data_IF_218096088725
#
_entry.id   IF_218096088725
#
_cell.length_a   1.000
_cell.length_b   1.000
_cell.length_c   1.000
_cell.angle_alpha   90.00
_cell.angle_beta   90.00
_cell.angle_gamma   90.00
#
_symmetry.space_group_name_H-M   'P 1'
#
loop_
_entity.id
_entity.type
_entity.pdbx_description
1 polymer ?
#
# COMPACT_ATOMS: atom_id res chain seq x y z
N UNK A 1 2.31 0.90 -31.38
CA UNK A 1 1.02 2.33 -31.31
C UNK A 1 1.06 2.81 -29.76
N UNK A 2 1.29 4.15 -29.69
CA UNK A 2 1.34 5.11 -28.38
C UNK A 2 -0.01 5.10 -27.90
N UNK A 3 -1.00 3.91 -27.17
CA UNK A 3 -1.94 4.57 -26.66
C UNK A 3 -2.00 5.42 -25.71
N UNK A 4 -2.72 6.94 -26.28
CA UNK A 4 -2.75 8.10 -25.61
C UNK A 4 -3.53 7.77 -24.39
N UNK A 5 -3.74 7.70 -23.16
CA UNK A 5 -4.04 7.43 -22.24
C UNK A 5 -4.46 8.93 -21.46
N UNK A 6 -5.89 8.93 -22.38
CA UNK A 6 -6.72 10.18 -21.80
C UNK A 6 -7.13 10.32 -19.95
N UNK A 7 -6.48 10.61 -19.27
CA UNK A 7 -6.99 10.47 -17.79
C UNK A 7 -8.31 11.22 -17.39
N UNK A 8 -9.24 10.23 -17.44
CA UNK A 8 -10.36 10.32 -16.97
C UNK A 8 -10.35 11.23 -15.65
N UNK A 9 -9.79 11.89 -14.92
CA UNK A 9 -9.58 12.34 -13.88
C UNK A 9 -10.12 13.86 -13.99
N UNK A 10 -11.57 14.07 -13.05
CA UNK A 10 -12.27 15.71 -13.44
C UNK A 10 -11.69 16.44 -12.20
N UNK A 11 -11.00 17.29 -12.99
CA UNK A 11 -11.01 18.55 -12.02
C UNK A 11 -11.76 19.14 -10.60
N UNK A 12 -11.05 18.69 -9.45
CA UNK A 12 -11.27 18.75 -8.25
C UNK A 12 -10.94 20.35 -8.02
N UNK A 13 -11.57 21.39 -7.84
CA UNK A 13 -11.06 22.25 -6.78
C UNK A 13 -11.59 22.28 -5.54
N UNK A 14 -9.86 22.31 -5.12
CA UNK A 14 -9.97 22.54 -3.46
C UNK A 14 -9.56 23.34 -2.89
N UNK A 15 -10.31 23.96 -1.95
CA UNK A 15 -10.07 24.96 -1.40
C UNK A 15 -9.08 24.63 0.25
N UNK A 16 -8.67 25.48 0.42
CA UNK A 16 -6.71 25.61 1.72
C UNK A 16 -7.23 26.66 1.91
N UNK A 17 -7.94 27.18 3.56
CA UNK A 17 -7.85 28.49 4.08
C UNK A 17 -8.40 29.38 2.97
N UNK A 18 -7.96 30.76 2.85
CA UNK A 18 -8.26 31.87 1.71
C UNK A 18 -7.86 31.94 0.06
N UNK A 19 -6.96 30.67 0.30
CA UNK A 19 -6.21 30.13 -1.20
C UNK A 19 -6.97 29.58 -1.99
N UNK A 20 -7.58 30.11 -3.06
CA UNK A 20 -8.02 28.79 -4.42
C UNK A 20 -6.95 28.81 -4.99
N UNK A 21 -6.64 27.36 -4.83
CA UNK A 21 -5.38 26.74 -5.85
C UNK A 21 -6.71 25.85 -7.14
N UNK A 22 -6.39 25.99 -8.29
CA UNK A 22 -7.06 25.77 -9.23
C UNK A 22 -5.81 24.44 -9.82
N UNK A 23 -6.15 23.40 -9.46
CA UNK A 23 -5.36 22.09 -9.75
C UNK A 23 -5.84 21.66 -11.18
N UNK A 24 -5.48 22.04 -12.38
CA UNK A 24 -5.34 21.10 -13.64
C UNK A 24 -4.58 19.72 -12.95
N UNK A 25 -5.67 18.72 -12.96
CA UNK A 25 -5.05 17.43 -12.60
C UNK A 25 -4.47 16.51 -13.22
N UNK A 26 -3.47 16.92 -14.41
CA UNK A 26 -2.48 16.88 -14.90
C UNK A 26 -0.86 17.51 -15.09
N UNK A 27 -0.91 18.00 -13.91
CA UNK A 27 0.14 18.03 -13.01
C UNK A 27 0.66 17.00 -12.03
N UNK A 28 1.34 15.96 -12.46
CA UNK A 28 1.52 14.86 -11.74
C UNK A 28 2.29 14.91 -10.98
N UNK A 29 3.40 16.09 -10.33
CA UNK A 29 3.93 16.26 -9.51
C UNK A 29 3.39 17.12 -8.18
N UNK A 30 2.31 17.44 -8.70
CA UNK A 30 1.35 18.48 -7.77
C UNK A 30 0.42 17.58 -7.38
N UNK A 31 -0.29 16.37 -8.16
CA UNK A 31 -0.90 15.49 -7.28
C UNK A 31 -0.37 14.77 -6.24
N UNK A 32 1.02 14.13 -6.67
CA UNK A 32 1.54 13.60 -5.77
C UNK A 32 2.30 14.74 -4.45
N UNK A 33 2.37 15.80 -4.83
CA UNK A 33 2.65 16.57 -3.11
C UNK A 33 1.53 16.93 -2.56
N UNK A 34 0.38 16.85 -3.86
CA UNK A 34 -1.12 17.17 -2.88
C UNK A 34 -1.28 15.56 -1.48
N UNK A 35 -1.11 14.72 -2.37
CA UNK A 35 -0.99 13.09 -1.33
C UNK A 35 -0.31 13.50 0.18
N UNK A 36 1.09 13.95 -0.20
CA UNK A 36 1.76 13.89 1.02
C UNK A 36 1.49 15.44 1.98
N UNK A 37 1.10 16.49 1.31
CA UNK A 37 0.17 17.25 2.37
C UNK A 37 -0.77 16.87 2.99
N UNK A 38 -1.93 15.99 2.16
CA UNK A 38 -3.03 15.73 3.07
C UNK A 38 -3.00 14.59 3.89
N UNK A 39 -1.81 13.69 3.95
CA UNK A 39 -0.97 12.82 5.20
C UNK A 39 -0.83 13.81 6.30
N UNK A 40 -0.08 14.48 6.12
CA UNK A 40 0.48 15.42 7.10
C UNK A 40 -0.44 16.58 7.69
N UNK A 41 -1.39 16.72 7.09
CA UNK A 41 -2.62 17.82 7.62
C UNK A 41 -3.27 16.64 8.39
N UNK A 42 -3.52 15.55 7.68
CA UNK A 42 -3.84 14.59 8.91
C UNK A 42 -3.39 13.93 10.22
N UNK A 43 -2.78 14.50 10.18
CA UNK A 43 -1.10 14.17 11.58
C UNK A 43 -0.21 13.30 11.16
N UNK A 44 -0.15 12.44 10.20
CA UNK A 44 1.08 11.50 10.17
C UNK A 44 2.04 12.28 9.41
N UNK A 45 3.49 11.34 9.40
CA UNK A 45 4.24 11.72 8.98
C UNK A 45 4.46 11.17 7.36
N UNK A 46 4.71 12.02 6.67
CA UNK A 46 4.82 11.38 4.92
C UNK A 46 6.37 11.59 4.52
N UNK A 47 6.96 10.46 4.29
CA UNK A 47 8.39 10.47 4.19
C UNK A 47 8.53 9.96 2.90
N UNK A 48 9.08 10.98 2.33
CA UNK A 48 9.66 10.83 1.08
C UNK A 48 10.72 10.00 0.18
N UNK A 49 10.92 9.33 -0.48
CA UNK A 49 12.11 8.64 -0.97
C UNK A 49 13.30 9.22 -0.98
N UNK A 50 13.94 10.26 -0.82
CA UNK A 50 14.95 10.59 -0.67
C UNK A 50 15.61 10.63 1.00
N UNK A 51 14.01 10.87 2.02
CA UNK A 51 14.29 10.90 3.21
C UNK A 51 14.46 9.33 4.00
N UNK A 52 14.04 8.54 3.26
CA UNK A 52 14.32 6.97 4.04
C UNK A 52 15.91 6.28 2.97
N UNK A 53 16.54 7.42 2.05
CA UNK A 53 17.82 6.93 1.45
C UNK A 53 17.05 6.35 0.21
N UNK A 54 16.07 6.18 -0.18
CA UNK A 54 15.77 4.89 -1.37
C UNK A 54 16.87 5.57 -2.65
N UNK A 55 17.12 3.99 -3.41
CA UNK A 55 17.86 3.83 -4.49
C UNK A 55 17.04 4.75 -5.55
N UNK A 56 18.21 5.43 -6.21
CA UNK A 56 17.68 5.79 -7.55
C UNK A 56 16.85 4.94 -8.40
N UNK A 57 15.97 5.01 -9.07
CA UNK A 57 15.21 4.44 -10.27
C UNK A 57 16.54 4.27 -11.45
N UNK A 58 16.76 2.99 -11.60
CA UNK A 58 17.82 3.14 -12.98
C UNK A 58 16.86 2.29 -14.12
N UNK A 59 16.28 2.01 -13.32
CA UNK A 59 14.88 0.88 -14.83
C UNK A 59 13.83 2.00 -15.15
N UNK A 60 14.07 1.57 -16.64
CA UNK A 60 12.16 2.23 -17.08
C UNK A 60 11.06 1.77 -16.26
N UNK A 61 10.33 2.90 -16.00
CA UNK A 61 8.99 2.24 -15.58
C UNK A 61 8.29 2.42 -16.43
N UNK A 62 6.94 1.06 -16.37
CA UNK A 62 5.76 1.89 -16.77
C UNK A 62 5.31 2.74 -16.51
N UNK A 63 4.45 4.05 -17.17
CA UNK A 63 3.69 5.03 -16.79
C UNK A 63 2.41 4.72 -16.31
N UNK A 64 1.57 4.66 -15.18
CA UNK A 64 0.08 4.39 -14.91
C UNK A 64 0.16 5.90 -13.81
N UNK A 65 -1.51 5.97 -14.00
CA UNK A 65 -1.62 7.42 -12.69
C UNK A 65 -3.23 7.38 -12.64
N UNK A 66 -3.94 6.76 -13.68
CA UNK A 66 -5.68 6.49 -13.52
C UNK A 66 -5.97 5.12 -12.68
N UNK A 67 -5.61 5.80 -11.44
CA UNK A 67 -5.60 4.48 -9.99
C UNK A 67 -7.05 4.62 -9.65
N UNK A 68 -7.89 3.25 -9.54
CA UNK A 68 -9.37 3.19 -9.53
C UNK A 68 -9.32 2.49 -8.69
N UNK A 69 -8.20 1.31 -7.88
CA UNK A 69 -8.16 0.45 -7.38
C UNK A 69 -6.65 0.40 -6.36
N UNK A 70 -7.25 0.39 -4.94
CA UNK A 70 -6.23 -0.04 -3.79
C UNK A 70 -6.07 -1.70 -3.47
N UNK A 71 -4.64 -2.09 -3.77
CA UNK A 71 -4.82 -3.60 -3.19
C UNK A 71 -3.47 -3.28 -1.65
N UNK A 72 -3.88 -3.59 -0.44
CA UNK A 72 -3.60 -3.62 1.18
C UNK A 72 -2.88 -5.32 0.69
N UNK A 73 -1.35 -4.78 1.56
CA UNK A 73 -0.30 -6.03 1.48
C UNK A 73 0.06 -5.71 3.16
N UNK A 74 0.75 -7.15 3.11
CA UNK A 74 1.69 -6.81 4.59
C UNK A 74 3.14 -7.35 3.87
N UNK A 75 4.20 -6.97 4.78
CA UNK A 75 5.74 -6.90 4.23
C UNK A 75 5.95 -8.49 4.49
N UNK A 76 5.11 -9.28 5.39
CA UNK A 76 5.62 -10.66 5.42
C UNK A 76 5.60 -11.09 6.97
N UNK A 77 5.67 -12.68 6.53
CA UNK A 77 5.67 -13.04 7.78
C UNK A 77 7.24 -12.88 8.60
N UNK A 78 8.51 -12.30 8.32
CA UNK A 78 9.47 -12.31 8.82
C UNK A 78 9.12 -10.98 9.53
N UNK A 79 8.67 -9.62 9.36
CA UNK A 79 8.20 -8.34 9.50
C UNK A 79 7.73 -8.29 11.08
N UNK A 80 8.13 -7.53 11.76
CA UNK A 80 7.99 -6.93 13.03
C UNK A 80 7.59 -5.86 12.92
N UNK A 81 7.61 -5.36 14.14
CA UNK A 81 7.48 -3.64 14.02
C UNK A 81 8.54 -3.12 14.26
N UNK A 82 9.38 -2.67 13.03
CA UNK A 82 10.50 -1.99 13.54
C UNK A 82 10.46 -0.56 12.72
N UNK A 83 11.58 0.61 12.64
CA UNK A 83 11.82 1.43 12.35
C UNK A 83 11.40 1.24 10.24
N UNK A 84 10.25 1.99 9.78
CA UNK A 84 9.39 1.75 8.78
C UNK A 84 10.82 2.05 7.63
N UNK A 85 12.06 3.25 7.99
CA UNK A 85 12.74 3.43 6.90
C UNK A 85 13.67 1.85 6.70
N UNK A 86 14.00 1.29 7.99
CA UNK A 86 15.13 0.32 7.61
C UNK A 86 14.42 -1.28 6.98
N UNK A 87 12.82 -1.13 7.29
CA UNK A 87 12.28 -2.25 6.37
C UNK A 87 11.49 -1.71 5.38
N UNK A 88 11.62 -0.13 4.76
CA UNK A 88 11.32 -0.03 3.29
C UNK A 88 12.76 -0.55 2.47
N UNK A 89 14.15 0.03 2.89
CA UNK A 89 15.42 -0.75 2.55
C UNK A 89 15.45 -2.22 2.04
N UNK A 90 15.13 -2.79 3.23
CA UNK A 90 14.90 -4.74 3.04
C UNK A 90 13.89 -4.83 1.94
N UNK A 91 12.46 -4.29 2.23
CA UNK A 91 11.46 -4.50 0.98
C UNK A 91 12.61 -3.69 -0.46
N UNK A 92 12.87 -2.96 -0.62
CA UNK A 92 13.61 -2.43 -1.93
C UNK A 92 14.81 -3.87 -1.99
N UNK A 93 15.24 -4.24 -1.07
CA UNK A 93 16.68 -5.05 -1.58
C UNK A 93 16.13 -6.43 -2.12
N UNK A 94 15.21 -6.73 -1.61
CA UNK A 94 14.23 -7.90 -2.04
C UNK A 94 13.91 -7.91 -3.34
N UNK A 95 12.73 -6.79 -3.30
CA UNK A 95 12.72 -6.82 -5.15
C UNK A 95 13.45 -5.90 -6.02
N UNK A 96 14.52 -5.63 -5.69
CA UNK A 96 15.75 -5.77 -6.50
C UNK A 96 16.20 -7.02 -7.12
N UNK A 97 16.17 -8.10 -6.13
CA UNK A 97 16.84 -9.30 -6.22
C UNK A 97 15.77 -10.03 -7.15
N UNK A 98 14.54 -9.65 -7.42
CA UNK A 98 13.67 -10.11 -7.80
C UNK A 98 13.42 -9.59 -9.23
N UNK A 99 14.10 -8.69 -9.72
CA UNK A 99 14.43 -8.34 -10.75
C UNK A 99 13.13 -7.45 -11.20
N UNK A 100 12.37 -6.54 -9.80
CA UNK A 100 11.89 -4.97 -10.07
C UNK A 100 12.36 -4.39 -10.43
N UNK A 101 12.26 -2.97 -11.02
CA UNK A 101 12.29 -2.26 -11.61
C UNK A 101 12.82 -1.12 -10.37
N UNK A 102 12.11 -1.03 -9.10
CA UNK A 102 11.91 -0.26 -7.48
C UNK A 102 11.12 -1.21 -7.13
N UNK A 103 11.20 -0.95 -5.59
CA UNK A 103 9.77 -0.91 -4.56
C UNK A 103 8.62 -1.41 -5.36
N UNK A 104 7.91 -2.71 -5.04
CA UNK A 104 6.64 -3.04 -6.29
C UNK A 104 5.51 -2.23 -5.34
N UNK A 105 5.49 -1.79 -4.30
CA UNK A 105 4.73 -0.67 -3.86
C UNK A 105 4.38 0.85 -3.77
N UNK A 106 3.79 1.48 -3.69
CA UNK A 106 3.66 2.79 -3.79
C UNK A 106 3.60 3.42 -2.34
N UNK A 107 3.14 3.21 -1.55
CA UNK A 107 3.21 3.27 -0.17
C UNK A 107 3.87 2.30 0.99
N UNK A 108 4.61 2.52 1.88
CA UNK A 108 4.75 1.80 2.89
C UNK A 108 3.96 1.90 4.17
N UNK A 109 3.55 1.63 5.23
CA UNK A 109 3.40 2.60 6.29
C UNK A 109 3.71 1.03 7.58
N UNK A 110 4.49 1.93 8.58
CA UNK A 110 5.21 1.53 9.87
C UNK A 110 4.12 1.17 10.73
N UNK A 111 4.31 0.45 11.95
CA UNK A 111 3.50 0.27 13.21
C UNK A 111 3.63 1.88 13.87
N UNK A 112 4.56 2.69 13.74
CA UNK A 112 4.34 3.64 14.69
C UNK A 112 3.35 4.84 14.13
N UNK A 113 2.80 4.73 12.56
CA UNK A 113 2.42 5.61 11.40
C UNK A 113 2.59 6.90 10.97
N UNK A 114 3.84 6.05 10.43
CA UNK A 114 4.73 6.96 9.21
C UNK A 114 4.46 6.28 7.98
N UNK A 115 4.15 7.11 7.00
CA UNK A 115 3.90 6.71 6.09
C UNK A 115 4.89 6.66 4.55
N UNK A 116 5.54 6.07 4.13
CA UNK A 116 6.50 5.75 3.38
C UNK A 116 6.46 6.12 2.08
N UNK A 117 6.68 6.75 1.03
CA UNK A 117 7.07 6.70 -0.34
C UNK A 117 7.78 5.58 -0.66
N UNK A 118 6.65 4.45 -1.50
CA UNK A 118 7.51 3.69 -2.01
C UNK A 118 7.93 4.07 -3.65
N UNK A 119 7.42 3.19 -4.77
CA UNK A 119 7.35 3.59 -5.96
C UNK A 119 6.57 4.31 -5.93
N UNK A 120 7.09 5.73 -6.79
CA UNK A 120 6.21 7.14 -7.52
C UNK A 120 5.24 6.47 -7.73
N UNK A 121 4.08 7.39 -7.01
CA UNK A 121 2.81 7.15 -7.71
C UNK A 121 2.22 7.65 -9.80
N UNK A 122 2.91 7.79 -10.36
CA UNK A 122 3.51 8.49 -11.10
C UNK A 122 4.01 7.41 -12.40
N UNK A 123 4.12 6.09 -11.22
CA UNK A 123 4.17 4.86 -12.41
C UNK A 123 3.54 3.43 -11.73
N UNK A 124 3.20 3.00 -12.48
CA UNK A 124 2.73 1.31 -12.09
C UNK A 124 3.36 0.57 -11.24
N UNK A 125 2.72 0.10 -10.65
CA UNK A 125 3.00 -0.56 -9.32
C UNK A 125 3.86 -2.06 -9.79
N UNK A 126 4.21 -3.05 -9.23
CA UNK A 126 4.76 -4.34 -9.12
C UNK A 126 4.36 -5.28 -8.06
N UNK A 127 3.04 -4.92 -7.63
CA UNK A 127 2.65 -5.38 -6.37
C UNK A 127 1.75 -6.79 -6.23
N UNK A 128 1.08 -6.85 -7.57
CA UNK A 128 -0.07 -8.28 -8.23
C UNK A 128 0.47 -8.89 -9.07
N UNK A 129 0.25 -10.05 -9.38
CA UNK A 129 0.50 -10.55 -11.10
C UNK A 129 -0.87 -10.11 -11.55
N UNK A 130 -0.48 -9.34 -12.90
CA UNK A 130 -1.65 -9.27 -13.74
C UNK A 130 -2.59 -7.97 -13.33
N UNK A 131 -2.28 -7.75 -12.29
CA UNK A 131 -3.49 -6.58 -11.98
C UNK A 131 -3.01 -5.10 -11.51
N UNK A 132 -1.66 -4.54 -12.17
CA UNK A 132 -1.02 -4.01 -11.36
C UNK A 132 -1.60 -2.42 -11.86
N UNK A 133 -2.13 -2.70 -13.08
CA UNK A 133 -2.61 -0.95 -13.98
C UNK A 133 -4.16 -0.93 -12.82
N UNK A 134 -4.08 0.24 -12.99
CA UNK A 134 -5.12 1.14 -11.99
C UNK A 134 -4.94 0.94 -10.40
N UNK A 135 -3.96 0.29 -10.41
CA UNK A 135 -4.01 -0.54 -8.66
C UNK A 135 -3.08 0.32 -8.02
N UNK A 136 -2.96 0.46 -7.28
CA UNK A 136 -2.06 1.20 -6.03
C UNK A 136 -2.28 0.51 -4.72
N UNK A 137 -0.81 -0.46 -4.67
CA UNK A 137 -0.03 -1.19 -3.29
C UNK A 137 0.10 -0.54 -2.50
N UNK A 138 -0.60 -0.76 -0.98
CA UNK A 138 0.12 -0.34 0.29
C UNK A 138 0.22 -1.19 0.70
N UNK A 139 1.62 -1.30 1.41
CA UNK A 139 1.83 -2.64 2.68
C UNK A 139 2.18 -2.08 3.92
N UNK A 140 1.83 -3.08 4.67
CA UNK A 140 1.63 -2.60 6.03
C UNK A 140 2.93 -3.52 6.70
N UNK A 141 4.05 -2.47 7.17
CA UNK A 141 5.95 -3.27 7.46
C UNK A 141 5.65 -3.93 8.72
N UNK A 142 4.83 -5.13 8.58
CA UNK A 142 4.69 -5.92 9.49
C UNK A 142 4.19 -7.43 8.97
N UNK A 143 4.26 -8.44 10.01
CA UNK A 143 3.41 -9.59 9.87
C UNK A 143 1.85 -9.62 10.23
N UNK A 144 0.92 -9.85 9.69
CA UNK A 144 -0.57 -10.04 9.66
C UNK A 144 -0.85 -11.14 9.67
N UNK A 145 -0.09 -12.10 9.16
CA UNK A 145 -0.35 -13.53 9.46
C UNK A 145 -0.98 -14.27 10.90
N UNK A 146 -2.19 -14.89 10.85
CA UNK A 146 -2.42 -15.35 12.23
C UNK A 146 -1.89 -17.13 12.42
N UNK A 147 -1.09 -17.68 13.16
CA UNK A 147 0.30 -18.89 13.82
C UNK A 147 -0.27 -19.72 12.63
N UNK A 148 -1.33 -20.22 12.35
CA UNK A 148 -1.20 -21.36 11.37
C UNK A 148 -1.25 -21.19 10.11
N UNK A 149 -1.07 -19.90 9.38
CA UNK A 149 -1.21 -19.42 8.21
C UNK A 149 -0.15 -19.80 7.17
N UNK A 150 -0.37 -20.59 6.37
CA UNK A 150 0.12 -20.49 5.00
C UNK A 150 0.79 -21.71 4.97
N UNK A 151 0.39 -23.01 5.61
CA UNK A 151 0.15 -24.39 5.45
C UNK A 151 2.03 -25.07 5.35
N UNK A 152 3.12 -24.04 5.80
CA UNK A 152 4.14 -24.68 5.31
C UNK A 152 4.80 -25.03 6.86
N UNK A 153 6.13 -25.34 6.91
CA UNK A 153 6.76 -25.49 8.52
C UNK A 153 7.00 -24.43 9.15
N UNK A 154 7.05 -22.79 8.67
CA UNK A 154 6.74 -21.99 9.87
C UNK A 154 5.33 -22.02 10.15
N UNK A 155 4.25 -22.18 9.25
CA UNK A 155 2.62 -22.05 10.34
C UNK A 155 2.50 -23.16 11.22
N UNK A 156 3.51 -24.60 10.93
CA UNK A 156 3.91 -25.46 11.66
C UNK A 156 4.62 -25.41 13.06
N UNK A 157 5.77 -24.64 12.89
CA UNK A 157 6.37 -24.12 14.00
C UNK A 157 5.74 -23.08 14.84
N UNK A 158 5.50 -22.03 14.15
CA UNK A 158 3.96 -21.61 14.94
C UNK A 158 3.17 -21.65 16.26
N UNK A 159 2.43 -23.01 15.60
CA UNK A 159 1.11 -23.34 15.84
C UNK A 159 1.66 -24.23 16.83
N UNK A 160 2.76 -25.14 16.56
CA UNK A 160 3.47 -26.10 17.85
C UNK A 160 4.17 -25.02 18.95
N UNK A 161 4.72 -23.88 18.99
CA UNK A 161 4.82 -23.08 19.80
C UNK A 161 3.66 -22.74 20.57
N UNK A 162 2.67 -21.95 20.20
CA UNK A 162 1.39 -21.61 21.00
C UNK A 162 0.74 -22.70 21.54
N UNK A 163 0.92 -24.01 20.83
CA UNK A 163 -0.09 -25.21 21.53
C UNK A 163 1.42 -25.94 22.66
N UNK A 164 2.19 -25.87 22.30
CA UNK A 164 3.15 -26.29 23.72
C UNK A 164 3.46 -25.33 24.78
N UNK A 165 3.58 -23.94 24.23
CA UNK A 165 3.86 -22.75 25.53
C UNK A 165 3.07 -21.77 25.35
N UNK A 166 1.87 -22.01 24.74
CA UNK A 166 0.86 -20.42 25.07
C UNK A 166 1.11 -19.28 24.46
N UNK A 167 2.45 -19.53 23.54
CA UNK A 167 3.25 -17.99 22.93
C UNK A 167 1.80 -18.02 21.47
N UNK A 168 1.01 -16.51 21.40
CA UNK A 168 0.53 -16.80 20.23
C UNK A 168 0.94 -15.31 19.57
N UNK A 169 1.80 -15.90 18.48
CA UNK A 169 2.70 -14.47 17.89
C UNK A 169 1.44 -13.85 16.83
N UNK A 170 0.56 -14.12 16.82
CA UNK A 170 -0.76 -13.00 16.01
C UNK A 170 -0.78 -12.04 16.93
N UNK A 171 -0.63 -10.79 15.62
CA UNK A 171 -0.82 -9.81 16.04
C UNK A 171 -1.85 -8.59 15.88
N UNK A 172 -2.22 -8.12 16.68
CA UNK A 172 -3.19 -7.08 16.02
C UNK A 172 -2.38 -5.54 15.74
N UNK A 173 -2.84 -5.18 15.02
CA UNK A 173 -2.72 -4.09 13.81
C UNK A 173 -2.82 -2.39 14.81
N UNK A 174 -1.38 -1.98 15.09
CA UNK A 174 -1.03 -0.88 16.09
C UNK A 174 -2.85 0.06 15.01
N UNK A 175 -3.00 1.27 16.76
CA UNK A 175 -3.80 1.90 16.15
C UNK A 175 -3.78 3.26 15.31
N UNK A 176 -2.33 3.02 15.71
CA UNK A 176 -1.39 4.64 14.87
C UNK A 176 -1.06 4.23 13.18
N UNK A 177 -0.69 2.61 12.76
CA UNK A 177 -1.10 2.68 11.54
C UNK A 177 -2.50 2.06 10.98
N UNK A 178 -3.22 1.55 11.75
CA UNK A 178 -4.26 1.77 11.16
C UNK A 178 -4.88 3.56 10.79
N UNK A 179 -4.73 4.00 11.77
CA UNK A 179 -5.04 5.71 11.34
C UNK A 179 -4.78 6.20 10.43
N UNK A 180 -2.90 5.99 9.82
CA UNK A 180 -2.60 6.40 9.57
C UNK A 180 -2.82 5.74 7.82
N UNK A 181 -3.10 4.64 8.09
CA UNK A 181 -3.86 3.83 6.48
C UNK A 181 -5.24 4.21 6.10
N UNK A 182 -6.33 4.88 7.62
CA UNK A 182 -7.32 5.50 6.80
C UNK A 182 -6.72 6.59 6.41
N UNK A 183 -5.70 7.54 6.66
CA UNK A 183 -5.97 8.90 5.91
C UNK A 183 -4.97 8.97 4.79
N UNK A 184 -4.23 7.75 4.74
CA UNK A 184 -3.40 7.75 3.30
C UNK A 184 -4.34 7.45 2.17
N UNK A 185 -5.62 6.78 2.51
CA UNK A 185 -6.69 5.95 1.69
C UNK A 185 -7.51 7.49 1.30
N UNK A 186 -7.54 8.47 2.11
CA UNK A 186 -8.21 9.42 2.29
C UNK A 186 -7.67 10.43 1.30
N UNK A 187 -6.51 10.49 1.52
CA UNK A 187 -5.56 11.34 1.11
C UNK A 187 -5.86 10.81 -0.92
N UNK A 188 -5.34 9.84 -0.80
CA UNK A 188 -6.09 8.92 -2.48
C UNK A 188 -6.96 9.06 -2.78
N UNK A 189 -8.01 9.15 -2.37
CA UNK A 189 -9.12 9.45 -2.89
C UNK A 189 -9.39 10.25 -3.35
N UNK A 190 -9.24 11.68 -2.89
CA UNK A 190 -8.99 12.94 -2.55
C UNK A 190 -8.67 13.96 -4.26
N UNK A 191 -7.73 12.99 -4.45
CA UNK A 191 -7.05 13.11 -6.20
C UNK A 191 -7.66 12.21 -6.66
N UNK A 192 -7.68 10.84 -6.51
CA UNK A 192 -8.00 10.18 -7.57
C UNK A 192 -9.59 9.21 -7.48
N UNK A 193 -10.23 8.74 -8.56
CA UNK A 193 -11.25 8.14 -8.37
C UNK A 193 -11.48 6.60 -8.13
N UNK A 194 -10.83 6.14 -6.66
CA UNK A 194 -10.91 5.15 -6.21
C UNK A 194 -12.43 4.21 -5.84
N UNK A 195 -12.96 3.20 -6.24
CA UNK A 195 -13.64 2.78 -6.00
C UNK A 195 -13.65 1.55 -4.98
N UNK A 196 -12.83 0.47 -5.69
CA UNK A 196 -12.20 -0.53 -5.32
C UNK A 196 -11.02 -0.78 -4.11
N UNK A 197 -11.27 -1.45 -3.23
CA UNK A 197 -10.36 -1.78 -1.92
C UNK A 197 -10.40 -3.43 -2.00
N UNK A 198 -8.58 -3.92 -2.05
CA UNK A 198 -8.94 -5.40 -1.56
C UNK A 198 -7.58 -5.99 -0.98
N UNK A 199 -7.64 -6.94 -0.32
CA UNK A 199 -6.53 -7.70 0.17
C UNK A 199 -5.57 -7.94 -1.16
N UNK A 200 -4.65 -8.51 -1.24
CA UNK A 200 -3.62 -8.86 -2.48
C UNK A 200 -4.61 -10.37 -2.56
N UNK A 201 -4.58 -11.33 -1.80
CA UNK A 201 -5.34 -12.49 -1.68
C UNK A 201 -6.90 -12.45 -2.51
N UNK A 202 -7.31 -11.00 -3.20
CA UNK A 202 -8.48 -11.15 -2.71
C UNK A 202 -8.93 -10.77 -4.41
N UNK A 203 -7.25 -10.50 -5.12
CA UNK A 203 -7.71 -9.99 -6.66
C UNK A 203 -7.36 -11.44 -7.67
N UNK A 204 -7.91 -11.13 -8.79
CA UNK A 204 -7.63 -12.57 -9.76
C UNK A 204 -6.58 -13.05 -9.84
N UNK A 205 -6.19 -14.03 -10.06
CA UNK A 205 -4.42 -14.07 -10.65
C UNK A 205 -3.18 -14.58 -9.64
N UNK A 206 -4.14 -14.13 -8.45
CA UNK A 206 -3.03 -13.87 -7.03
C UNK A 206 -2.45 -14.90 -6.79
N UNK A 207 -3.23 -16.61 -7.19
CA UNK A 207 -2.50 -18.25 -6.78
C UNK A 207 -2.67 -18.03 -5.17
N UNK A 208 -2.46 -18.90 -4.58
CA UNK A 208 -2.43 -19.29 -3.27
C UNK A 208 -1.55 -18.36 -2.09
N UNK A 209 -1.43 -17.17 -2.24
CA UNK A 209 -0.85 -16.11 -1.62
C UNK A 209 -1.82 -15.56 -0.64
N UNK A 210 -1.51 -15.91 0.88
CA UNK A 210 -1.92 -15.19 1.87
C UNK A 210 -1.67 -14.12 2.33
N UNK A 211 -1.34 -13.17 1.53
CA UNK A 211 -1.22 -11.89 2.18
C UNK A 211 -2.29 -10.89 1.36
N UNK A 212 -3.05 -10.26 2.40
CA UNK A 212 -1.86 -9.57 3.45
C UNK A 212 -2.15 -10.80 5.17
N UNK A 213 -2.56 -11.61 4.72
CA UNK A 213 -2.61 -12.40 6.27
C UNK A 213 -3.66 -12.10 6.51
N UNK A 214 -4.65 -12.96 7.36
CA UNK A 214 -6.03 -12.76 8.09
C UNK A 214 -6.16 -11.53 8.76
N UNK A 215 -5.30 -11.23 9.48
CA UNK A 215 -5.39 -9.89 10.49
C UNK A 215 -6.25 -8.47 9.04
N UNK A 216 -4.30 -8.86 8.28
CA UNK A 216 -4.98 -7.85 6.98
C UNK A 216 -6.49 -7.72 6.34
N UNK A 217 -6.98 -8.93 6.20
CA UNK A 217 -8.01 -9.45 5.24
C UNK A 217 -9.29 -8.85 5.85
N UNK A 218 -9.15 -8.88 7.36
CA UNK A 218 -10.06 -9.02 8.49
C UNK A 218 -9.98 -6.93 8.20
N UNK A 219 -9.35 -6.59 8.21
CA UNK A 219 -8.99 -4.61 8.28
C UNK A 219 -9.21 -4.62 6.87
N UNK A 220 -9.13 -5.19 5.97
CA UNK A 220 -9.52 -4.44 4.67
C UNK A 220 -11.71 -4.70 4.46
N UNK A 221 -11.69 -5.64 5.33
CA UNK A 221 -13.44 -5.84 5.08
C UNK A 221 -14.07 -4.82 5.77
N UNK A 222 -13.23 -4.43 7.29
CA UNK A 222 -13.98 -3.32 8.00
C UNK A 222 -13.79 -1.87 7.20
N UNK A 223 -12.57 -1.75 6.04
CA UNK A 223 -12.46 -0.32 5.56
C UNK A 223 -13.03 -0.34 4.28
N UNK A 224 -13.43 -1.42 3.40
CA UNK A 224 -14.91 -1.19 2.85
C UNK A 224 -16.06 -1.24 3.00
N UNK A 225 -16.62 -1.32 4.46
CA UNK A 225 -17.48 -1.25 4.54
C UNK A 225 -17.72 0.31 5.03
N UNK A 226 -16.52 0.35 6.08
CA UNK A 226 -16.73 1.98 6.61
C UNK A 226 -16.43 2.85 5.60
N UNK A 227 -15.73 3.23 4.66
CA UNK A 227 -15.64 3.91 3.07
C UNK A 227 -16.00 3.70 2.01
N UNK A 228 -17.25 2.61 1.88
CA UNK A 228 -17.82 2.33 0.99
C UNK A 228 -17.22 1.89 -0.54
N UNK A 229 -16.19 1.37 -0.08
CA UNK A 229 -15.65 0.36 -1.26
C UNK A 229 -16.43 -0.64 -1.69
N UNK A 230 -16.27 -0.64 -3.04
CA UNK A 230 -16.53 -2.16 -3.83
C UNK A 230 -15.70 -3.02 -3.17
N UNK A 231 -15.87 -4.97 -3.59
CA UNK A 231 -14.66 -5.30 -3.71
C UNK A 231 -14.29 -5.91 -4.70
N UNK A 232 -12.67 -6.46 -4.87
CA UNK A 232 -12.46 -6.73 -5.91
C UNK A 232 -12.90 -7.46 -6.88
N UNK A 233 -12.74 -7.44 -8.61
CA UNK A 233 -13.39 -8.34 -9.44
C UNK A 233 -13.10 -9.45 -9.35
N UNK A 234 -14.27 -10.29 -9.40
CA UNK A 234 -13.89 -11.96 -9.29
C UNK A 234 -13.17 -12.74 -10.39
N UNK A 235 -12.94 -12.14 -11.41
CA UNK A 235 -12.32 -12.53 -13.14
C UNK A 235 -11.95 -11.61 -13.71
#
# INVERSE_FOLDING_TARGET
>A
MTREYVAHTSAKVVQIGNITHRITVNDRAATRATIFRRITAAGFPAIERSEWTARKVEAELDSDWDYSMISIHHAGRAFICDPGALQMKDVEAMHLKQNYGDVGYHFGIDCSGFIFEGRDIRFKGSHMLDFNTGAIGIVLLENLATVEEGGDIYAKVRTGVRDSVGYDATRAIPARQLDATLALIQALKSVFNISVLGAHREFPFQGNKICPGNVGLELVKVLRTKMNFLAPPTS
#
